data_IF_356181437063
#
_entry.id   IF_356181437063
#
_cell.length_a   1.000
_cell.length_b   1.000
_cell.length_c   1.000
_cell.angle_alpha   90.00
_cell.angle_beta   90.00
_cell.angle_gamma   90.00
#
_symmetry.space_group_name_H-M   'P 1'
#
loop_
_entity.id
_entity.type
_entity.pdbx_description
1 polymer ?
#
# COMPACT_ATOMS: atom_id res chain seq x y z
N UNK A 1 -5.62 -1.02 -0.47
CA UNK A 1 -3.91 -0.17 0.11
C UNK A 1 -4.25 0.35 1.22
N UNK A 2 -3.49 0.10 2.37
CA UNK A 2 -3.53 0.72 3.69
C UNK A 2 -2.61 2.37 3.86
N UNK A 3 -3.56 2.97 4.01
CA UNK A 3 -2.34 4.12 3.54
C UNK A 3 -2.72 5.36 4.86
N UNK A 4 -2.01 6.63 5.10
CA UNK A 4 -2.25 7.77 5.43
C UNK A 4 -2.30 8.88 4.93
N UNK A 5 -3.55 9.41 4.34
CA UNK A 5 -3.50 10.66 3.29
C UNK A 5 -2.38 12.14 4.10
N UNK A 6 -1.38 12.01 4.98
CA UNK A 6 -0.41 12.81 5.51
C UNK A 6 0.96 12.41 5.24
N UNK A 7 1.10 10.68 4.79
CA UNK A 7 2.22 10.13 4.77
C UNK A 7 3.01 10.43 3.24
N UNK A 8 4.14 10.91 3.19
CA UNK A 8 4.50 11.19 1.84
C UNK A 8 4.89 9.85 1.25
N UNK A 9 4.86 8.57 1.49
CA UNK A 9 5.48 7.51 0.69
C UNK A 9 3.67 6.66 0.71
N UNK A 10 3.02 6.74 1.34
CA UNK A 10 1.40 6.75 1.02
C UNK A 10 1.53 7.39 -0.20
N UNK A 11 1.47 8.67 -0.07
CA UNK A 11 1.06 9.88 -1.40
C UNK A 11 2.00 9.32 -2.81
N UNK A 12 2.82 8.99 -2.52
CA UNK A 12 3.50 8.31 -3.90
C UNK A 12 2.98 6.95 -4.00
N UNK A 13 2.84 6.44 -3.98
CA UNK A 13 1.92 4.93 -4.38
C UNK A 13 0.40 5.24 -4.72
N UNK A 14 -0.10 6.64 -4.50
CA UNK A 14 -1.32 6.76 -4.78
C UNK A 14 -1.39 7.33 -5.99
N UNK A 15 -0.20 8.12 -6.12
CA UNK A 15 0.06 8.82 -7.83
C UNK A 15 0.20 7.81 -8.62
N UNK A 16 0.92 6.80 -8.59
CA UNK A 16 0.93 5.66 -9.12
C UNK A 16 0.33 4.86 -9.49
N UNK A 17 -0.61 4.51 -8.27
CA UNK A 17 -2.38 4.00 -8.47
C UNK A 17 -2.91 4.60 -9.82
N UNK A 18 -2.81 6.27 -9.50
CA UNK A 18 -3.57 7.23 -10.49
C UNK A 18 -2.95 7.36 -12.05
N UNK A 19 -1.80 7.20 -12.38
CA UNK A 19 -1.47 7.22 -13.15
C UNK A 19 -1.41 6.16 -13.58
N UNK A 20 -1.72 5.21 -13.40
CA UNK A 20 -1.51 3.89 -14.25
C UNK A 20 -3.36 3.54 -14.00
N UNK A 21 -3.93 4.13 -13.91
CA UNK A 21 -5.53 4.18 -13.91
C UNK A 21 -5.92 2.64 -13.48
N UNK A 22 -5.43 2.45 -12.04
CA UNK A 22 -5.60 1.32 -11.78
C UNK A 22 -6.69 1.40 -10.59
N UNK A 23 -7.67 0.77 -10.17
CA UNK A 23 -9.03 1.03 -9.10
C UNK A 23 -8.37 0.19 -8.18
N UNK A 24 -8.17 0.83 -7.08
CA UNK A 24 -7.91 0.32 -5.77
C UNK A 24 -8.90 0.83 -4.41
N UNK A 25 -8.85 -0.13 -3.51
CA UNK A 25 -10.24 -0.02 -2.38
C UNK A 25 -8.75 0.80 -1.45
N UNK A 26 -8.90 2.13 -1.14
CA UNK A 26 -7.88 2.66 0.20
C UNK A 26 -9.12 2.48 1.74
N UNK A 27 -7.95 2.09 2.21
CA UNK A 27 -7.64 1.78 3.51
C UNK A 27 -7.07 2.78 4.44
N UNK A 28 -8.04 3.65 5.17
CA UNK A 28 -6.91 4.71 5.90
C UNK A 28 -6.70 4.18 7.46
N UNK A 29 -5.67 4.23 7.87
CA UNK A 29 -5.57 3.32 9.30
C UNK A 29 -5.45 4.38 10.49
N UNK A 30 -5.64 4.28 11.78
CA UNK A 30 -5.16 5.17 12.65
C UNK A 30 -3.99 5.85 12.65
N UNK A 31 -4.04 7.14 13.27
CA UNK A 31 -2.82 7.46 12.96
C UNK A 31 -1.53 7.30 13.94
N UNK A 32 -2.18 6.95 15.25
CA UNK A 32 -1.59 6.07 16.23
C UNK A 32 -0.76 4.79 15.79
N UNK A 33 0.38 4.41 15.55
CA UNK A 33 0.87 3.34 14.88
C UNK A 33 0.07 1.82 16.05
N UNK A 34 -0.02 2.06 17.31
CA UNK A 34 -0.06 1.22 18.22
C UNK A 34 -1.98 0.67 17.91
N UNK A 35 -2.30 1.36 17.36
CA UNK A 35 -3.92 1.10 16.56
C UNK A 35 -3.97 0.52 15.40
N UNK A 36 -2.69 0.29 14.77
CA UNK A 36 -2.90 -0.37 13.79
C UNK A 36 -2.92 -2.14 13.54
N UNK A 37 -3.47 -2.75 14.40
CA UNK A 37 -3.29 -4.02 15.07
C UNK A 37 -3.61 -5.02 13.26
N UNK A 38 -5.30 -4.53 12.75
CA UNK A 38 -5.10 -5.17 11.62
C UNK A 38 -4.05 -5.05 10.50
N UNK A 39 -3.28 -4.01 10.51
CA UNK A 39 -2.33 -4.07 9.53
C UNK A 39 -1.04 -5.02 10.08
N UNK A 40 -0.47 -4.87 11.49
CA UNK A 40 -0.08 -5.69 11.96
C UNK A 40 -0.60 -7.47 11.89
N UNK A 41 -1.70 -7.69 11.67
CA UNK A 41 -1.72 -9.27 11.54
C UNK A 41 -1.51 -9.35 10.46
N UNK A 42 -1.89 -8.70 9.14
CA UNK A 42 -1.85 -8.74 7.79
C UNK A 42 0.12 -9.33 7.66
N UNK A 43 0.84 -8.41 7.95
CA UNK A 43 1.88 -7.89 7.29
C UNK A 43 3.43 -8.05 8.76
N UNK A 44 2.77 -8.22 9.89
CA UNK A 44 3.69 -8.65 11.24
C UNK A 44 4.61 -6.86 11.60
N UNK A 45 3.75 -5.87 10.76
CA UNK A 45 5.13 -4.51 10.85
C UNK A 45 3.27 -3.94 11.07
N UNK A 46 3.46 -2.38 11.30
CA UNK A 46 2.39 -0.89 11.07
C UNK A 46 2.77 0.17 10.64
N UNK A 47 3.82 0.11 9.72
CA UNK A 47 4.12 0.64 8.65
C UNK A 47 3.20 1.16 7.34
N UNK A 48 2.88 2.21 6.47
CA UNK A 48 2.73 2.12 5.82
C UNK A 48 3.36 2.91 4.61
N UNK A 49 3.10 2.66 3.61
CA UNK A 49 1.41 2.46 2.50
C UNK A 49 2.13 0.16 2.59
N UNK A 50 0.88 0.09 2.47
CA UNK A 50 0.95 -1.75 2.60
C UNK A 50 -0.13 -1.65 1.62
N UNK A 51 0.42 -2.71 0.20
CA UNK A 51 -0.21 -3.34 -1.10
C UNK A 51 -0.55 -4.42 -0.74
N UNK A 52 -2.02 -5.21 -0.67
CA UNK A 52 -2.64 -5.94 -0.32
C UNK A 52 -3.28 -6.67 -1.82
N UNK A 53 -2.68 -7.65 -2.56
CA UNK A 53 -2.89 -7.94 -4.10
C UNK A 53 -2.25 -9.89 -3.91
N UNK A 54 -3.89 -10.37 -4.47
CA UNK A 54 -3.29 -11.41 -4.39
C UNK A 54 -2.60 -12.41 -5.26
N UNK A 55 -1.92 -11.38 -6.12
CA UNK A 55 -0.92 -11.64 -7.26
C UNK A 55 0.58 -11.89 -6.34
N UNK A 56 0.65 -11.04 -5.31
CA UNK A 56 2.05 -11.23 -4.90
C UNK A 56 2.35 -12.69 -3.76
N UNK A 57 3.05 -13.00 -3.96
CA UNK A 57 3.85 -13.94 -3.14
C UNK A 57 3.32 -14.60 -1.69
N UNK A 58 3.11 -12.87 -1.27
CA UNK A 58 3.16 -13.21 0.49
C UNK A 58 1.54 -12.41 0.79
N UNK A 59 0.85 -12.06 -0.28
CA UNK A 59 -0.65 -11.63 -0.50
C UNK A 59 0.33 -10.04 0.07
N UNK A 60 0.95 -9.34 0.45
CA UNK A 60 1.56 -8.21 0.43
C UNK A 60 2.40 -7.34 0.54
N UNK A 61 2.79 -5.89 -0.16
CA UNK A 61 3.86 -5.37 -0.32
C UNK A 61 4.11 -3.86 0.44
N UNK A 62 4.95 -3.86 1.13
CA UNK A 62 5.39 -2.77 2.15
C UNK A 62 6.09 -1.74 1.56
N UNK A 63 7.15 -1.59 1.06
CA UNK A 63 7.90 -0.92 0.43
C UNK A 63 7.32 -0.08 -0.48
N UNK A 64 7.40 1.30 -0.51
CA UNK A 64 6.78 2.55 -1.15
C UNK A 64 7.37 2.19 -3.22
N UNK A 65 8.89 1.74 -2.80
CA UNK A 65 9.53 1.66 -3.93
C UNK A 65 9.46 0.49 -4.78
N UNK A 66 8.87 -0.41 -4.00
CA UNK A 66 9.16 -1.82 -4.52
C UNK A 66 7.49 -1.73 -4.98
N UNK A 67 6.31 -1.58 -4.47
CA UNK A 67 5.10 -1.33 -4.59
C UNK A 67 5.11 -0.59 -5.96
N UNK A 68 5.77 0.82 -5.83
CA UNK A 68 5.99 1.72 -7.45
C UNK A 68 6.31 0.63 -8.50
N UNK A 69 7.04 -0.12 -8.38
CA UNK A 69 7.79 -1.23 -9.23
C UNK A 69 6.80 -2.17 -9.42
N UNK A 70 6.14 -2.85 -8.38
CA UNK A 70 5.45 -3.72 -8.99
C UNK A 70 4.13 -3.53 -9.65
N UNK A 71 3.57 -2.37 -9.49
CA UNK A 71 2.57 -1.93 -9.54
C UNK A 71 2.63 -1.23 -11.57
N UNK A 72 3.99 -0.57 -11.45
CA UNK A 72 4.59 -0.29 -12.96
C UNK A 72 4.55 -1.58 -13.93
N UNK A 73 5.16 -2.95 -12.98
CA UNK A 73 5.46 -3.93 -13.92
C UNK A 73 4.09 -5.02 -13.98
N UNK A 74 2.83 -4.70 -13.56
CA UNK A 74 1.62 -5.65 -13.64
C UNK A 74 1.08 -5.05 -14.05
N UNK A 75 0.59 -3.97 -13.86
CA UNK A 75 -0.60 -2.81 -14.18
C UNK A 75 -0.59 -1.90 -15.23
N UNK A 76 0.69 -1.93 -15.90
CA UNK A 76 1.11 -1.16 -16.87
C UNK A 76 0.49 -1.27 -18.18
N UNK A 77 -0.71 -0.53 -18.72
CA UNK A 77 -1.54 -0.68 -19.83
C UNK A 77 -0.45 -0.18 -21.19
#
# INVERSE_FOLDING_TARGET
>A
LYDRPDCPYSKRVRRVLEVLDVDYEEIVVPESKADREDLERITGQRGVPVVVDDNLPDGWLADSSEISTYLKDNYRS
#
